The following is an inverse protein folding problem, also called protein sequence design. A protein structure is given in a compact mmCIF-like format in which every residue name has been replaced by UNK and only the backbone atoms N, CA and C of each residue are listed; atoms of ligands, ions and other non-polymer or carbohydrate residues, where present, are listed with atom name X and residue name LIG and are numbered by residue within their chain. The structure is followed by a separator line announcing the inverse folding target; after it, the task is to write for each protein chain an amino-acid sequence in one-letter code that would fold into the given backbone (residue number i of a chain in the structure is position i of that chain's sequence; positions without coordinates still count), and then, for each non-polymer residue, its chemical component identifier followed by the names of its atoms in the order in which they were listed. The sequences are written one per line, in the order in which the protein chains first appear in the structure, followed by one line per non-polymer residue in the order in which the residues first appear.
data_IF_862445748419
#
_entry.id   IF_862445748419
#
_cell.length_a   1.000
_cell.length_b   1.000
_cell.length_c   1.000
_cell.angle_alpha   90.00
_cell.angle_beta   90.00
_cell.angle_gamma   90.00
#
_symmetry.space_group_name_H-M   'P 1'
#
loop_
_entity.id
_entity.type
_entity.pdbx_description
1 polymer ?
#
# COMPACT_ATOMS: atom_id res chain seq x y z
N UNK A 1 -20.18 -1.04 -10.37
CA UNK A 1 -19.49 -2.16 -9.67
C UNK A 1 -18.46 -2.49 -9.80
N UNK A 2 -16.88 -2.11 -9.20
CA UNK A 2 -15.85 -2.63 -10.02
C UNK A 2 -15.61 -3.98 -9.97
N UNK A 3 -14.57 -3.99 -11.58
CA UNK A 3 -14.08 -5.43 -12.04
C UNK A 3 -13.66 -5.91 -11.11
N UNK A 4 -13.50 -7.55 -10.21
CA UNK A 4 -13.36 -8.29 -9.53
C UNK A 4 -11.39 -8.47 -10.14
N UNK A 5 -11.38 -8.50 -11.41
CA UNK A 5 -9.63 -8.48 -11.67
C UNK A 5 -8.87 -7.34 -11.42
N UNK A 6 -9.61 -6.28 -11.78
CA UNK A 6 -9.37 -4.86 -11.25
C UNK A 6 -8.82 -5.05 -9.72
N UNK A 7 -9.49 -5.17 -8.93
CA UNK A 7 -9.67 -5.52 -7.67
C UNK A 7 -8.02 -6.19 -6.97
N UNK A 8 -8.51 -7.52 -7.74
CA UNK A 8 -7.11 -8.43 -7.35
C UNK A 8 -5.65 -7.68 -7.89
N UNK A 9 -6.10 -7.04 -9.23
CA UNK A 9 -4.61 -6.50 -9.40
C UNK A 9 -3.58 -5.22 -8.21
N UNK A 10 -5.00 -4.34 -8.12
CA UNK A 10 -4.73 -2.83 -7.08
C UNK A 10 -4.56 -3.44 -6.05
N UNK A 11 -5.13 -4.93 -5.45
CA UNK A 11 -4.68 -5.21 -3.90
C UNK A 11 -3.61 -5.83 -4.25
N UNK A 12 -2.78 -6.57 -5.13
CA UNK A 12 -1.89 -7.35 -4.79
C UNK A 12 -0.46 -5.86 -5.50
N UNK A 13 -0.76 -4.86 -5.80
CA UNK A 13 0.02 -3.85 -5.72
C UNK A 13 0.19 -2.49 -4.40
N UNK A 14 -0.77 -2.85 -4.21
CA UNK A 14 -0.90 -2.26 -2.88
C UNK A 14 -0.66 -2.92 -1.79
N UNK A 15 -0.45 -4.64 -1.48
CA UNK A 15 0.48 -5.15 -0.67
C UNK A 15 1.87 -4.76 -0.76
N UNK A 16 2.26 -4.89 -2.13
CA UNK A 16 3.54 -5.00 -2.93
C UNK A 16 3.91 -3.30 -2.52
N UNK A 17 3.27 -2.61 -2.64
CA UNK A 17 3.52 -0.84 -2.36
C UNK A 17 3.88 -0.80 -0.64
N UNK A 18 3.25 -1.79 0.21
CA UNK A 18 3.73 -1.92 2.00
C UNK A 18 4.57 -2.21 1.87
N UNK A 19 5.17 -3.57 1.10
CA UNK A 19 6.15 -4.18 1.59
C UNK A 19 7.36 -3.72 1.18
N UNK A 20 7.23 -2.70 0.33
CA UNK A 20 8.41 -1.15 -0.35
C UNK A 20 8.36 -0.81 0.87
N UNK A 21 7.26 -0.71 1.23
CA UNK A 21 8.02 1.31 2.35
C UNK A 21 7.78 0.18 3.87
N UNK A 22 8.51 -1.33 3.83
CA UNK A 22 8.83 -1.66 5.15
C UNK A 22 7.49 -1.92 6.23
N UNK A 23 6.32 -2.14 5.53
CA UNK A 23 5.19 -2.27 6.33
C UNK A 23 4.38 -3.68 5.95
N UNK A 24 3.74 -4.13 7.24
CA UNK A 24 3.15 -5.49 6.20
C UNK A 24 1.71 -4.92 7.09
N UNK A 25 0.88 -4.90 6.31
CA UNK A 25 -0.45 -4.26 6.70
C UNK A 25 -1.16 -5.73 7.05
N UNK A 26 -1.39 -6.77 6.83
CA UNK A 26 -1.95 -7.80 8.19
C UNK A 26 -1.39 -7.36 9.05
N UNK A 27 0.15 -7.33 9.69
CA UNK A 27 0.84 -7.30 10.85
C UNK A 27 -0.15 -5.91 11.39
N UNK A 28 0.27 -4.84 10.39
CA UNK A 28 -0.16 -3.55 10.94
C UNK A 28 -1.61 -3.51 11.57
N UNK A 29 -2.52 -4.63 11.14
CA UNK A 29 -4.10 -4.84 11.47
C UNK A 29 -4.36 -5.52 12.42
N UNK A 30 -3.49 -6.60 12.75
CA UNK A 30 -3.00 -7.30 13.63
C UNK A 30 -3.03 -6.90 15.31
N UNK A 31 -1.53 -5.83 15.08
CA UNK A 31 -1.22 -5.07 15.94
C UNK A 31 -2.45 -3.75 16.17
N UNK A 32 -3.41 -3.69 15.44
CA UNK A 32 -4.72 -2.56 15.85
C UNK A 32 -4.24 -1.15 15.54
N UNK A 33 -3.29 -0.67 14.37
CA UNK A 33 -3.02 0.33 13.94
C UNK A 33 -3.61 0.65 12.67
N UNK A 34 -3.97 -0.32 11.92
CA UNK A 34 -5.56 -0.19 10.92
C UNK A 34 -5.89 -1.23 10.60
N UNK A 35 -7.39 -1.09 9.94
CA UNK A 35 -8.57 -1.83 10.18
C UNK A 35 -8.67 -2.65 9.20
N UNK A 36 -8.66 -3.68 8.98
CA UNK A 36 -9.37 -4.84 7.92
C UNK A 36 -10.15 -4.00 6.79
N UNK A 37 -10.92 -3.34 7.06
CA UNK A 37 -11.97 -2.62 6.39
C UNK A 37 -11.41 -1.29 5.81
N UNK A 38 -10.10 -0.72 6.59
CA UNK A 38 -9.46 0.13 6.13
C UNK A 38 -8.34 -0.33 4.72
N UNK A 39 -7.93 -1.68 4.78
CA UNK A 39 -7.14 -1.87 3.82
C UNK A 39 -7.88 -1.82 2.16
N UNK A 40 -9.18 -2.81 2.50
CA UNK A 40 -10.05 -2.83 2.07
C UNK A 40 -10.57 -1.12 1.07
N UNK A 41 -10.53 -0.19 1.97
CA UNK A 41 -11.19 0.67 1.15
C UNK A 41 -9.70 1.61 0.46
N UNK A 42 -8.36 1.27 0.98
CA UNK A 42 -7.32 1.38 0.46
C UNK A 42 -6.88 1.29 -0.75
N UNK A 43 -7.74 -0.24 -0.99
CA UNK A 43 -7.79 -0.96 -2.10
C UNK A 43 -8.60 -0.19 -2.99
N UNK A 44 -9.98 -0.19 -2.86
CA UNK A 44 -10.56 0.74 -3.41
C UNK A 44 -10.43 1.90 -4.14
N UNK A 45 -9.27 3.30 -3.27
CA UNK A 45 -8.76 3.94 -3.58
C UNK A 45 -7.96 3.60 -4.56
N UNK A 46 -6.93 2.46 -4.28
CA UNK A 46 -5.95 2.28 -5.22
C UNK A 46 -6.42 1.91 -6.96
N UNK A 47 -7.84 1.66 -7.01
CA UNK A 47 -8.46 1.06 -8.28
C UNK A 47 -9.02 2.59 -8.99
N UNK A 48 -8.53 3.56 -8.15
CA UNK A 48 -8.86 5.13 -9.23
C UNK A 48 -8.13 5.82 -9.67
N UNK A 49 -6.45 5.13 -9.45
CA UNK A 49 -5.39 5.05 -9.93
C UNK A 49 -4.96 5.20 -11.41
N UNK A 50 -4.81 5.57 -12.39
CA UNK A 50 -4.77 5.34 -13.65
C UNK A 50 -3.28 4.54 -14.34
N UNK A 51 -2.50 4.93 -13.03
CA UNK A 51 -0.93 4.48 -13.68
C UNK A 51 -0.71 2.80 -12.62
N UNK A 52 -1.60 1.97 -12.83
CA UNK A 52 -1.69 0.80 -12.68
C UNK A 52 -0.40 -0.30 -13.20
N UNK A 53 -0.17 0.30 -14.45
CA UNK A 53 0.98 -0.74 -15.11
C UNK A 53 2.34 0.32 -15.04
N UNK A 54 2.37 0.67 -14.60
CA UNK A 54 3.25 2.20 -14.13
C UNK A 54 3.86 1.69 -12.48
N UNK A 55 2.78 1.31 -11.95
CA UNK A 55 3.29 1.08 -10.77
C UNK A 55 3.81 -0.54 -10.34
N UNK A 56 2.88 -1.33 -11.46
CA UNK A 56 3.61 -2.49 -11.56
C UNK A 56 4.70 -3.07 -11.99
N UNK A 57 5.47 -2.01 -12.89
CA UNK A 57 6.44 -1.91 -13.49
C UNK A 57 7.93 -1.69 -12.42
N UNK A 58 7.40 -0.40 -11.61
CA UNK A 58 8.16 0.14 -10.68
C UNK A 58 8.23 -1.21 -9.71
N UNK A 59 7.11 -1.42 -9.07
CA UNK A 59 7.57 -2.27 -8.23
C UNK A 59 8.52 -3.23 -8.92
N UNK A 60 8.50 -3.92 -9.68
CA UNK A 60 9.11 -4.90 -10.41
C UNK A 60 10.88 -4.33 -10.72
N UNK A 61 11.30 -3.36 -10.06
CA UNK A 61 12.51 -2.11 -9.65
C UNK A 61 12.77 -2.40 -8.61
N UNK A 62 12.07 -2.68 -7.57
CA UNK A 62 12.29 -2.23 -6.48
C UNK A 62 12.78 -3.35 -5.27
N UNK A 63 14.03 -3.56 -5.72
CA UNK A 63 14.46 -4.47 -5.08
C UNK A 63 15.26 -4.16 -3.44
N UNK A 64 14.50 -2.85 -2.31
CA UNK A 64 15.18 -2.56 -1.04
C UNK A 64 14.42 -1.95 -0.36
N UNK A 65 14.23 -1.46 0.14
CA UNK A 65 13.20 -0.73 0.95
C UNK A 65 13.11 0.46 0.91
N UNK A 66 12.24 1.23 0.59
CA UNK A 66 11.86 2.55 -0.22
C UNK A 66 11.15 3.82 0.70
N UNK A 67 12.12 4.88 1.29
CA UNK A 67 11.76 5.72 1.56
C UNK A 67 10.19 6.17 1.81
N UNK A 68 9.90 6.49 0.72
CA UNK A 68 8.29 7.45 -0.28
C UNK A 68 8.15 6.57 -1.48
N UNK A 69 6.50 6.64 -1.16
CA UNK A 69 5.81 5.98 -2.49
C UNK A 69 5.90 6.90 -3.74
N UNK A 70 5.43 6.49 -4.87
CA UNK A 70 5.93 7.37 -5.74
C UNK A 70 5.11 8.59 -5.98
N UNK A 71 4.81 9.61 -6.76
CA UNK A 71 4.20 10.78 -6.31
C UNK A 71 2.85 11.02 -7.14
N UNK A 72 2.25 9.74 -7.75
CA UNK A 72 1.08 8.95 -8.45
C UNK A 72 0.25 8.36 -7.43
N UNK A 73 0.77 7.47 -6.13
CA UNK A 73 0.60 6.60 -4.99
C UNK A 73 -1.16 7.40 -4.72
N UNK A 74 -2.22 6.89 -4.79
CA UNK A 74 -3.62 7.44 -4.11
C UNK A 74 -3.24 7.19 -2.37
N UNK A 75 -2.50 6.15 -2.11
CA UNK A 75 -2.44 5.79 -0.87
C UNK A 75 -1.03 6.24 -0.10
N UNK A 76 -0.34 7.42 -0.78
CA UNK A 76 0.81 7.90 -0.07
C UNK A 76 0.47 8.24 1.38
N UNK A 77 -0.25 9.22 1.30
CA UNK A 77 -0.39 9.26 3.49
C UNK A 77 -0.56 8.73 4.10
N UNK A 78 -1.78 7.69 4.00
CA UNK A 78 -1.78 6.54 4.74
C UNK A 78 -0.59 5.69 5.05
N UNK A 79 0.35 5.25 4.08
CA UNK A 79 1.48 4.70 3.80
C UNK A 79 2.67 5.46 4.92
N UNK A 80 2.67 6.39 4.65
CA UNK A 80 3.63 7.39 5.17
C UNK A 80 3.16 7.31 7.02
N UNK A 81 1.57 7.62 7.17
CA UNK A 81 1.32 7.34 8.69
C UNK A 81 1.54 5.91 9.25
N UNK A 82 1.61 5.13 8.49
CA UNK A 82 1.72 3.55 9.19
C UNK A 82 3.28 3.67 9.21
N UNK A 83 4.31 4.15 8.64
CA UNK A 83 5.59 3.77 8.86
C UNK A 83 6.14 4.73 9.55
N UNK A 84 5.41 5.97 10.04
CA UNK A 84 6.03 6.62 11.29
C UNK A 84 5.52 6.19 12.39
N UNK A 85 4.07 5.41 12.40
CA UNK A 85 3.87 4.83 13.37
C UNK A 85 4.15 3.60 14.02
N UNK A 86 4.80 2.85 12.80
CA UNK A 86 5.18 1.43 13.39
C UNK A 86 6.90 2.17 13.89
N UNK A 87 7.54 2.92 12.96
CA UNK A 87 8.85 3.30 13.85
C UNK A 87 8.66 4.15 15.20
N UNK A 88 7.78 4.89 15.62
CA UNK A 88 7.64 5.64 16.97
C UNK A 88 7.27 4.02 17.96
N UNK A 89 6.72 3.01 17.70
CA UNK A 89 6.31 1.90 18.23
C UNK A 89 7.37 1.04 18.62
N UNK A 90 8.35 1.33 17.98
CA UNK A 90 9.90 0.25 18.25
C UNK A 90 10.85 0.89 19.14
N UNK A 91 10.72 2.53 19.37
CA UNK A 91 11.51 3.32 20.62
C UNK A 91 10.50 2.83 21.93
#
# INVERSE_FOLDING_TARGET
MTDPEVLKTHARLFDRMGQAMGLDLEEEAVRGRLRFEEIAEAVLRCTRCTCSGICDRYMATVEAEIPRTPDYCRNADLLAYLKEESAAAAD
#
